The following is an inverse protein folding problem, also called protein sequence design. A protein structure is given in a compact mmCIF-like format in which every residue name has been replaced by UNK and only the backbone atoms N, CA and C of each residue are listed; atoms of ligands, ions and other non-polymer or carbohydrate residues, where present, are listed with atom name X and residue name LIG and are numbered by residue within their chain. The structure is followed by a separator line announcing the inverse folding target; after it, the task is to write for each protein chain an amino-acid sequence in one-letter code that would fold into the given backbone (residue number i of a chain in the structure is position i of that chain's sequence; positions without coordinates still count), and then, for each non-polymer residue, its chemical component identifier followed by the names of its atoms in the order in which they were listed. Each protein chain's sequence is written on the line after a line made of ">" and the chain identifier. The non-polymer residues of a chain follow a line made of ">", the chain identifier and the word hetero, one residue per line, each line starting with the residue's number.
data_IF_818752479097
#
_entry.id   IF_818752479097
#
_cell.length_a   1.000
_cell.length_b   1.000
_cell.length_c   1.000
_cell.angle_alpha   90.00
_cell.angle_beta   90.00
_cell.angle_gamma   90.00
#
_symmetry.space_group_name_H-M   'P 1'
#
loop_
_entity.id
_entity.type
_entity.pdbx_description
1 polymer ?
#
# COMPACT_ATOMS: atom_id res chain seq x y z
N UNK A 1 12.00 2.94 1.11
CA UNK A 1 12.63 2.65 -0.05
C UNK A 1 13.72 3.52 -0.17
N UNK A 2 14.87 3.15 -0.52
CA UNK A 2 16.04 3.57 -0.86
C UNK A 2 16.78 3.61 -2.00
N UNK A 3 17.45 4.20 -2.44
CA UNK A 3 18.50 3.80 -3.34
C UNK A 3 19.49 4.30 -3.45
N UNK A 4 20.81 3.44 -3.36
CA UNK A 4 22.20 4.19 -3.62
C UNK A 4 22.76 3.23 -4.40
N UNK A 5 23.54 4.31 -5.91
CA UNK A 5 24.57 3.71 -6.81
C UNK A 5 25.95 4.09 -6.92
N UNK A 6 26.74 3.93 -7.35
CA UNK A 6 28.06 3.96 -8.15
C UNK A 6 27.74 5.00 -8.94
N UNK A 7 29.00 6.48 -9.31
CA UNK A 7 28.61 7.40 -9.96
C UNK A 7 28.94 6.84 -11.30
N UNK A 8 28.96 5.73 -11.87
CA UNK A 8 28.89 4.78 -13.54
C UNK A 8 27.61 4.59 -13.51
N UNK A 9 26.86 4.55 -12.68
CA UNK A 9 25.61 3.47 -12.47
C UNK A 9 25.70 1.95 -12.96
N UNK A 10 27.11 1.41 -12.47
CA UNK A 10 27.35 0.03 -12.85
C UNK A 10 26.64 -0.98 -11.27
N UNK A 11 26.63 -0.10 -10.18
CA UNK A 11 26.43 -1.11 -8.56
C UNK A 11 25.16 0.10 -8.23
N UNK A 12 24.05 -1.08 -7.97
CA UNK A 12 22.82 -0.26 -7.47
C UNK A 12 22.42 -1.19 -6.55
N UNK A 13 22.43 -0.58 -5.41
CA UNK A 13 21.64 -1.00 -4.03
C UNK A 13 20.21 -0.18 -3.95
N UNK A 14 19.31 -1.25 -4.00
CA UNK A 14 17.77 -0.66 -3.57
C UNK A 14 17.47 -1.52 -2.03
N UNK A 15 16.71 -0.84 -0.99
CA UNK A 15 16.37 -0.84 -0.43
C UNK A 15 14.44 -0.95 0.02
N UNK A 16 13.66 -1.66 0.38
CA UNK A 16 12.15 -1.36 1.20
C UNK A 16 12.37 -1.86 2.73
N UNK A 17 12.07 -1.32 3.68
CA UNK A 17 11.16 -1.92 4.91
C UNK A 17 9.78 -1.85 4.82
N UNK A 18 9.47 -3.06 4.85
CA UNK A 18 8.08 -3.86 4.57
C UNK A 18 7.09 -3.97 5.66
N UNK A 19 7.12 -2.59 6.40
CA UNK A 19 5.79 -1.89 7.46
C UNK A 19 5.77 -0.86 7.11
N UNK A 20 4.12 -0.64 8.05
CA UNK A 20 3.22 0.74 7.52
C UNK A 20 3.35 1.43 8.92
N UNK A 21 3.82 0.72 9.49
CA UNK A 21 4.13 1.59 11.20
C UNK A 21 5.70 1.95 11.43
N UNK A 22 6.07 2.47 11.97
CA UNK A 22 7.42 3.33 12.31
C UNK A 22 8.82 2.40 11.77
N UNK A 23 9.69 3.08 11.44
CA UNK A 23 10.47 2.25 10.47
C UNK A 23 11.70 3.29 10.54
N UNK A 24 12.92 2.80 10.12
CA UNK A 24 14.10 3.73 9.92
C UNK A 24 15.02 2.90 9.00
N UNK A 25 15.99 4.09 8.25
CA UNK A 25 17.19 3.57 7.59
C UNK A 25 18.31 4.69 7.54
N UNK A 26 19.42 4.35 7.54
CA UNK A 26 20.39 4.92 7.68
C UNK A 26 21.59 4.81 6.95
N UNK A 27 22.24 5.57 6.39
CA UNK A 27 23.46 5.65 5.63
C UNK A 27 24.56 6.57 6.02
N UNK A 28 25.37 5.66 6.30
CA UNK A 28 26.63 6.24 6.87
C UNK A 28 27.86 5.64 6.73
N UNK A 29 28.91 6.64 6.58
CA UNK A 29 30.69 5.86 6.81
C UNK A 29 31.23 5.61 7.84
N UNK A 30 32.14 4.54 7.49
CA UNK A 30 32.73 4.15 8.76
C UNK A 30 34.20 3.52 8.11
N UNK A 31 34.76 4.48 8.30
CA UNK A 31 36.35 4.52 7.84
C UNK A 31 36.62 4.89 6.22
N UNK A 32 36.61 4.04 5.34
CA UNK A 32 36.54 4.20 3.74
C UNK A 32 35.55 3.42 3.15
N UNK A 33 34.37 2.96 4.28
CA UNK A 33 33.01 1.89 3.85
C UNK A 33 31.94 2.69 3.90
N UNK A 34 31.23 2.72 2.99
CA UNK A 34 29.52 2.95 3.27
C UNK A 34 28.72 2.05 4.02
N UNK A 35 27.78 2.28 4.89
CA UNK A 35 26.76 1.45 5.51
C UNK A 35 25.44 1.08 5.44
N UNK A 36 25.19 0.89 5.17
CA UNK A 36 23.07 0.81 5.64
C UNK A 36 22.57 0.29 6.46
N UNK A 37 21.93 0.87 7.66
CA UNK A 37 21.22 0.44 8.33
C UNK A 37 19.88 0.34 8.00
N UNK A 38 18.71 -0.85 8.48
CA UNK A 38 17.46 -0.32 8.15
C UNK A 38 16.99 -1.61 8.80
N UNK A 39 15.41 -1.17 9.55
CA UNK A 39 14.71 -1.76 9.93
C UNK A 39 13.38 -0.79 11.11
N UNK A 40 12.84 -1.99 11.79
CA UNK A 40 11.58 -0.99 12.52
C UNK A 40 11.70 -0.09 13.26
N UNK A 41 11.13 -0.10 14.43
CA UNK A 41 11.24 1.18 15.35
C UNK A 41 12.14 1.27 16.21
N UNK A 42 13.23 2.56 16.15
CA UNK A 42 14.07 2.14 17.62
C UNK A 42 13.99 3.08 18.36
N UNK A 43 14.72 2.99 19.59
CA UNK A 43 14.59 3.68 21.03
C UNK A 43 14.58 5.25 20.70
N UNK A 44 15.19 5.94 20.00
CA UNK A 44 16.35 7.24 19.76
C UNK A 44 15.03 8.17 19.15
N UNK A 45 14.38 7.47 17.85
CA UNK A 45 13.85 8.08 16.85
C UNK A 45 12.29 7.87 17.25
N UNK A 46 11.50 6.73 17.56
CA UNK A 46 10.82 6.14 18.37
C UNK A 46 10.03 6.26 19.27
N UNK A 47 11.06 6.38 20.54
CA UNK A 47 10.71 6.55 21.89
C UNK A 47 10.29 4.60 22.21
N UNK A 48 10.21 3.47 21.28
CA UNK A 48 10.30 2.29 20.90
C UNK A 48 11.28 1.28 21.97
N UNK A 49 11.13 0.31 22.67
CA UNK A 49 11.30 -0.38 23.21
C UNK A 49 11.24 -1.96 23.93
N UNK A 50 11.67 -3.10 23.41
CA UNK A 50 11.19 -4.14 23.71
C UNK A 50 11.78 -4.99 24.78
N UNK A 51 11.34 -5.40 26.16
CA UNK A 51 11.77 -6.51 26.62
C UNK A 51 11.70 -7.90 26.77
N UNK A 52 12.76 -8.28 26.18
CA UNK A 52 12.43 -9.96 26.14
C UNK A 52 13.31 -10.52 27.72
N UNK A 53 12.38 -11.49 27.88
CA UNK A 53 12.84 -12.67 29.25
C UNK A 53 13.13 -13.81 28.61
N UNK A 54 13.95 -14.35 29.63
CA UNK A 54 14.51 -15.63 29.30
C UNK A 54 13.79 -16.52 28.06
N UNK A 55 14.07 -17.27 26.97
CA UNK A 55 13.16 -17.77 26.18
C UNK A 55 12.05 -17.35 25.65
N UNK A 56 12.14 -15.79 25.28
CA UNK A 56 11.01 -15.29 24.12
C UNK A 56 11.89 -14.78 23.14
N UNK A 57 11.06 -14.58 22.34
CA UNK A 57 11.85 -14.39 20.74
C UNK A 57 10.99 -13.34 19.93
N UNK A 58 11.54 -12.51 19.55
CA UNK A 58 11.08 -11.16 18.74
C UNK A 58 11.67 -11.09 17.28
N UNK A 59 10.71 -11.50 16.22
CA UNK A 59 11.29 -10.83 14.83
C UNK A 59 10.84 -9.53 14.28
N UNK A 60 11.86 -8.52 14.47
CA UNK A 60 12.74 -7.41 13.22
C UNK A 60 11.25 -7.12 12.00
N UNK A 61 10.79 -5.82 11.97
CA UNK A 61 10.39 -5.63 10.63
C UNK A 61 11.27 -6.38 9.54
N UNK A 62 10.44 -6.78 8.86
CA UNK A 62 11.41 -7.25 7.66
C UNK A 62 12.11 -5.85 6.53
N UNK A 63 12.90 -5.92 5.78
CA UNK A 63 13.58 -5.09 4.88
C UNK A 63 14.39 -6.21 4.03
N UNK A 64 13.82 -5.88 2.23
CA UNK A 64 13.98 -6.56 1.21
C UNK A 64 15.31 -5.44 1.26
N UNK A 65 16.24 -6.14 0.71
CA UNK A 65 17.62 -5.49 0.24
C UNK A 65 17.78 -6.32 -1.20
N UNK A 66 18.32 -5.52 -2.48
CA UNK A 66 18.56 -5.99 -3.57
C UNK A 66 19.94 -5.46 -4.05
N UNK A 67 20.97 -5.87 -4.47
CA UNK A 67 22.24 -5.71 -5.69
C UNK A 67 21.81 -6.09 -6.97
N UNK A 68 22.36 -5.24 -7.71
CA UNK A 68 22.63 -5.63 -9.36
C UNK A 68 23.32 -4.63 -9.60
N UNK A 69 24.20 -5.08 -10.91
CA UNK A 69 25.35 -4.43 -11.58
C UNK A 69 24.62 -3.83 -12.94
N UNK A 70 23.52 -3.86 -13.13
CA UNK A 70 22.92 -3.57 -14.61
C UNK A 70 21.74 -2.24 -14.81
N UNK A 71 22.48 -1.57 -13.58
CA UNK A 71 22.46 0.03 -13.31
C UNK A 71 21.41 0.08 -12.81
N UNK A 72 20.18 1.57 -12.50
CA UNK A 72 19.03 1.93 -11.49
C UNK A 72 17.97 0.94 -11.93
N UNK A 73 17.84 1.17 -13.34
CA UNK A 73 16.60 0.18 -14.33
C UNK A 73 16.23 -1.40 -14.19
N UNK A 74 17.46 -2.39 -13.90
CA UNK A 74 17.64 -3.21 -13.57
C UNK A 74 17.44 -3.58 -11.87
N UNK A 75 17.51 -2.80 -10.96
CA UNK A 75 17.21 -2.66 -9.32
C UNK A 75 15.62 -2.45 -9.51
N UNK A 76 15.06 -1.30 -9.88
CA UNK A 76 13.35 -1.12 -10.09
C UNK A 76 13.01 -2.42 -10.67
N UNK A 77 13.45 -2.87 -12.05
CA UNK A 77 12.78 -4.17 -12.28
C UNK A 77 12.87 -5.85 -11.07
N UNK A 78 14.05 -5.56 -10.32
CA UNK A 78 14.17 -6.78 -9.41
C UNK A 78 13.20 -6.54 -8.14
N UNK A 79 12.93 -4.93 -8.06
CA UNK A 79 12.02 -5.00 -6.47
C UNK A 79 10.54 -5.24 -7.02
N UNK A 80 10.28 -4.93 -8.27
CA UNK A 80 9.23 -5.31 -8.88
C UNK A 80 8.54 -6.57 -8.89
N UNK A 81 9.67 -7.42 -9.18
CA UNK A 81 9.49 -8.99 -9.37
C UNK A 81 9.31 -9.22 -8.16
N UNK A 82 9.98 -8.85 -7.21
CA UNK A 82 9.94 -9.32 -6.00
C UNK A 82 8.60 -8.83 -5.59
N UNK A 83 8.03 -7.25 -5.23
CA UNK A 83 7.00 -7.26 -5.01
C UNK A 83 5.56 -8.18 -5.94
N UNK A 84 6.27 -8.47 -6.91
CA UNK A 84 4.65 -9.47 -7.45
C UNK A 84 4.89 -10.75 -6.76
N UNK A 85 5.84 -10.92 -6.05
CA UNK A 85 6.14 -12.53 -5.63
C UNK A 85 5.31 -12.60 -4.35
N UNK A 86 5.55 -11.22 -3.16
CA UNK A 86 5.26 -11.09 -2.06
C UNK A 86 3.83 -10.66 -1.77
N UNK A 87 2.84 -10.16 -3.13
CA UNK A 87 2.04 -9.88 -2.97
C UNK A 87 0.61 -10.47 -2.45
N UNK A 88 0.11 -9.97 -1.70
CA UNK A 88 -1.43 -11.36 -0.82
C UNK A 88 -2.06 -11.38 -2.52
N UNK A 89 -3.04 -12.76 -2.69
CA UNK A 89 -3.63 -12.82 -3.83
C UNK A 89 -5.12 -11.68 -3.27
N UNK A 90 -5.56 -11.04 -4.53
CA UNK A 90 -6.79 -10.48 -4.19
C UNK A 90 -7.51 -10.35 -5.54
N UNK A 91 -8.64 -10.33 -5.06
CA UNK A 91 -9.88 -10.42 -6.56
C UNK A 91 -9.34 -9.61 -7.81
N UNK A 92 -9.21 -8.01 -7.20
CA UNK A 92 -8.48 -7.00 -7.94
C UNK A 92 -7.60 -7.44 -8.68
N UNK A 93 -6.73 -8.03 -8.71
CA UNK A 93 -5.92 -8.31 -9.63
C UNK A 93 -6.18 -8.92 -10.82
N UNK A 94 -7.50 -9.89 -10.91
CA UNK A 94 -8.04 -10.45 -12.11
C UNK A 94 -9.64 -9.18 -12.42
N UNK A 95 -9.57 -8.88 -11.74
CA UNK A 95 -11.13 -7.88 -12.36
C UNK A 95 -10.36 -6.20 -11.94
N UNK A 96 -10.15 -4.89 -12.64
CA UNK A 96 -9.81 -4.23 -12.36
C UNK A 96 -11.32 -3.00 -12.12
N UNK A 97 -11.23 -3.06 -11.03
CA UNK A 97 -12.96 -2.72 -10.63
C UNK A 97 -12.91 -0.98 -11.44
N UNK A 98 -13.86 -0.52 -12.40
CA UNK A 98 -13.93 1.02 -12.06
C UNK A 98 -14.97 1.28 -10.86
N UNK A 99 -13.76 2.81 -10.16
CA UNK A 99 -14.31 3.07 -8.99
C UNK A 99 -14.90 4.97 -9.83
N UNK A 100 -15.99 5.40 -9.36
CA UNK A 100 -16.49 6.40 -9.34
C UNK A 100 -16.39 6.88 -8.16
N UNK A 101 -15.42 8.27 -7.81
CA UNK A 101 -15.44 9.01 -6.33
C UNK A 101 -15.89 10.48 -6.64
N UNK A 102 -16.41 10.92 -6.09
CA UNK A 102 -17.41 12.05 -6.10
C UNK A 102 -16.43 13.36 -5.73
N UNK A 103 -15.63 13.34 -5.24
CA UNK A 103 -14.51 14.51 -4.47
C UNK A 103 -14.14 15.53 -5.63
N UNK A 104 -12.88 14.72 -6.36
CA UNK A 104 -11.83 15.78 -6.97
C UNK A 104 -12.61 16.04 -8.06
N UNK A 105 -13.08 16.67 -8.61
CA UNK A 105 -13.24 17.36 -10.25
C UNK A 105 -14.96 16.91 -10.19
N UNK A 106 -15.44 16.99 -9.40
CA UNK A 106 -17.31 16.63 -8.90
C UNK A 106 -17.78 17.36 -7.70
N UNK A 107 -17.64 17.17 -6.71
CA UNK A 107 -18.43 17.94 -5.43
C UNK A 107 -17.58 18.25 -4.66
N UNK A 108 -16.04 18.45 -4.68
CA UNK A 108 -15.22 18.48 -4.14
C UNK A 108 -15.24 18.88 -2.23
N UNK A 109 -16.04 17.90 -1.74
CA UNK A 109 -16.02 17.37 -0.25
C UNK A 109 -17.38 18.06 0.05
N UNK A 110 -18.23 18.81 -0.84
CA UNK A 110 -19.98 19.30 -0.69
C UNK A 110 -21.07 18.07 -0.90
N UNK A 111 -21.12 17.08 -0.86
CA UNK A 111 -22.13 15.86 -1.14
C UNK A 111 -23.36 16.30 -0.08
N UNK A 112 -24.10 16.10 -1.04
CA UNK A 112 -25.61 16.14 0.29
C UNK A 112 -26.39 14.83 -1.04
N UNK A 113 -27.56 15.30 -0.23
CA UNK A 113 -28.80 13.96 -0.85
C UNK A 113 -29.32 14.11 -2.57
N UNK A 114 -28.87 15.53 -2.54
CA UNK A 114 -29.85 15.95 -3.87
C UNK A 114 -28.55 14.97 -5.13
N UNK A 115 -27.08 16.02 -4.77
CA UNK A 115 -26.38 15.91 -5.53
C UNK A 115 -25.98 14.33 -6.07
N UNK A 116 -25.46 13.79 -4.43
CA UNK A 116 -25.87 12.12 -4.98
C UNK A 116 -26.55 11.60 -5.75
N UNK A 117 -27.63 11.75 -5.33
CA UNK A 117 -29.07 11.37 -6.54
C UNK A 117 -28.99 11.79 -7.46
N UNK A 118 -28.17 12.67 -7.87
CA UNK A 118 -28.72 13.23 -9.24
C UNK A 118 -27.06 12.02 -9.78
N UNK A 119 -25.90 11.79 -9.39
CA UNK A 119 -25.15 11.17 -10.01
C UNK A 119 -25.30 10.22 -10.18
N UNK A 120 -26.05 9.12 -9.30
CA UNK A 120 -26.00 7.87 -8.79
C UNK A 120 -26.66 7.23 -10.46
N UNK A 121 -27.41 7.70 -11.21
CA UNK A 121 -27.45 6.96 -12.83
C UNK A 121 -26.76 7.09 -13.96
N UNK A 122 -26.17 8.61 -13.90
CA UNK A 122 -25.04 8.74 -14.70
C UNK A 122 -24.04 7.53 -14.23
N UNK A 123 -23.45 7.96 -13.44
CA UNK A 123 -22.61 6.36 -12.59
C UNK A 123 -22.75 5.47 -13.16
N UNK A 124 -23.76 5.02 -12.47
CA UNK A 124 -24.18 3.56 -12.80
C UNK A 124 -24.10 3.25 -14.61
N UNK A 125 -24.43 3.86 -15.44
CA UNK A 125 -24.77 4.31 -17.11
C UNK A 125 -23.30 4.22 -17.20
N UNK A 126 -22.20 5.09 -16.46
CA UNK A 126 -20.93 4.33 -16.94
C UNK A 126 -19.94 3.43 -16.75
N UNK A 127 -20.30 2.40 -15.98
CA UNK A 127 -20.34 1.43 -15.63
C UNK A 127 -19.48 0.93 -14.72
N UNK A 128 -19.33 2.24 -13.77
CA UNK A 128 -18.57 2.17 -12.48
C UNK A 128 -19.43 1.03 -11.65
N UNK A 129 -18.39 0.44 -11.22
CA UNK A 129 -18.68 -0.86 -10.12
C UNK A 129 -18.85 -0.24 -8.53
N UNK A 130 -18.39 0.67 -8.69
CA UNK A 130 -18.06 1.08 -7.31
C UNK A 130 -18.33 2.53 -6.99
N UNK A 131 -18.95 2.96 -6.35
CA UNK A 131 -19.24 4.49 -5.89
C UNK A 131 -18.89 4.97 -4.74
N UNK A 132 -18.11 5.91 -4.64
CA UNK A 132 -17.15 6.38 -3.22
C UNK A 132 -17.43 7.54 -2.91
N UNK A 133 -18.19 7.70 -1.77
CA UNK A 133 -18.82 9.35 -0.92
C UNK A 133 -17.30 9.29 -0.07
N UNK A 134 -16.55 10.26 -0.41
CA UNK A 134 -15.60 10.91 -0.18
C UNK A 134 -15.58 12.09 0.91
N UNK A 135 -15.10 12.72 1.01
CA UNK A 135 -15.24 13.79 2.22
C UNK A 135 -16.46 14.54 2.07
N UNK A 136 -16.20 15.34 3.21
CA UNK A 136 -17.84 16.37 3.82
C UNK A 136 -19.38 15.84 4.42
N UNK A 137 -19.27 14.48 4.05
CA UNK A 137 -20.42 13.55 4.28
C UNK A 137 -20.93 13.96 5.53
N UNK A 138 -20.24 13.97 6.52
CA UNK A 138 -20.11 14.11 8.03
C UNK A 138 -20.16 15.37 8.44
N UNK A 139 -19.80 16.34 7.73
CA UNK A 139 -20.01 17.14 8.07
C UNK A 139 -21.37 18.68 7.81
N UNK A 140 -21.59 19.37 8.47
CA UNK A 140 -23.05 20.40 8.29
C UNK A 140 -22.78 21.35 7.24
N UNK A 141 -21.55 21.77 7.02
CA UNK A 141 -21.14 22.62 6.16
C UNK A 141 -20.61 22.43 5.32
N UNK A 142 -19.57 23.41 4.33
CA UNK A 142 -18.52 23.37 3.63
C UNK A 142 -17.11 23.35 3.98
N UNK A 143 -16.99 23.23 5.59
CA UNK A 143 -16.11 23.10 5.93
C UNK A 143 -15.40 21.87 6.89
N UNK A 144 -15.65 20.90 6.03
CA UNK A 144 -15.45 19.47 6.63
C UNK A 144 -14.25 18.82 7.19
N UNK A 145 -13.29 19.94 6.92
CA UNK A 145 -12.09 19.70 7.59
C UNK A 145 -11.99 19.89 8.70
N UNK A 146 -12.63 20.73 9.64
CA UNK A 146 -12.79 20.89 10.57
C UNK A 146 -13.80 20.12 12.02
N UNK A 147 -14.41 19.14 10.75
CA UNK A 147 -15.19 18.49 11.29
C UNK A 147 -14.95 17.03 11.32
N UNK A 148 -13.42 16.56 10.74
CA UNK A 148 -12.53 15.53 10.72
C UNK A 148 -12.66 14.77 11.81
N UNK A 149 -13.14 13.37 12.32
CA UNK A 149 -12.92 12.92 13.23
C UNK A 149 -14.08 12.51 13.63
N UNK A 150 -15.45 12.93 13.81
CA UNK A 150 -16.67 12.33 14.01
C UNK A 150 -17.26 11.96 13.08
N UNK A 151 -16.83 10.32 12.54
CA UNK A 151 -17.28 9.94 11.22
C UNK A 151 -18.88 9.37 11.21
N UNK A 152 -19.67 10.15 11.70
CA UNK A 152 -20.98 9.84 11.73
C UNK A 152 -21.67 11.31 10.32
N UNK A 153 -22.34 10.23 9.61
CA UNK A 153 -23.13 11.75 8.45
C UNK A 153 -23.62 12.44 8.78
N UNK A 154 -24.42 13.44 8.54
CA UNK A 154 -24.82 14.62 8.50
C UNK A 154 -26.11 14.52 8.56
N UNK A 155 -26.96 14.37 9.80
CA UNK A 155 -28.20 14.31 9.30
C UNK A 155 -29.05 15.79 8.35
N UNK A 156 -28.40 16.97 8.45
CA UNK A 156 -28.41 17.99 7.72
C UNK A 156 -28.31 17.65 6.04
N UNK A 157 -27.03 17.29 5.62
CA UNK A 157 -26.63 16.35 4.35
C UNK A 157 -27.54 15.98 3.60
N UNK A 158 -28.21 14.90 4.74
CA UNK A 158 -28.50 13.47 4.37
C UNK A 158 -30.02 13.46 4.88
N UNK A 159 -30.99 14.32 4.34
CA UNK A 159 -32.15 14.34 5.57
C UNK A 159 -33.42 13.17 5.37
N UNK A 160 -32.94 12.14 4.34
CA UNK A 160 -33.87 11.33 4.74
C UNK A 160 -32.81 10.22 4.73
N UNK A 161 -31.76 10.10 5.46
CA UNK A 161 -31.00 9.31 5.89
C UNK A 161 -30.30 8.85 5.15
N UNK A 162 -28.61 8.76 5.16
CA UNK A 162 -28.01 8.12 4.66
C UNK A 162 -27.96 6.72 4.20
N UNK A 163 -28.33 6.11 4.93
CA UNK A 163 -28.51 4.51 4.32
C UNK A 163 -29.52 4.62 3.53
N UNK A 164 -30.79 5.27 3.38
CA UNK A 164 -31.33 5.04 2.45
C UNK A 164 -31.04 5.10 1.22
N UNK A 165 -29.80 6.35 1.38
CA UNK A 165 -29.02 7.03 -0.18
C UNK A 165 -28.35 5.69 -0.73
N UNK A 166 -27.29 5.33 0.64
CA UNK A 166 -26.54 3.75 -0.13
C UNK A 166 -27.31 2.93 -0.43
N UNK A 167 -28.58 2.18 -0.26
CA UNK A 167 -29.54 1.65 -0.64
C UNK A 167 -30.02 1.32 -2.43
N UNK A 168 -30.17 3.33 -2.17
CA UNK A 168 -30.38 3.42 -3.57
C UNK A 168 -29.16 3.24 -4.51
N UNK A 169 -27.59 3.64 -4.19
CA UNK A 169 -26.57 3.48 -4.90
C UNK A 169 -26.95 2.16 -4.97
N UNK A 170 -26.68 0.83 -4.04
CA UNK A 170 -26.59 -0.65 -4.36
C UNK A 170 -28.05 -1.09 -5.23
N UNK A 171 -28.94 -0.46 -5.34
CA UNK A 171 -30.04 -1.14 -5.81
C UNK A 171 -29.82 -0.62 -7.48
N UNK A 172 -28.94 0.36 -8.04
CA UNK A 172 -28.48 0.92 -9.48
C UNK A 172 -27.22 -0.30 -9.42
N UNK A 173 -26.47 -0.34 -8.73
CA UNK A 173 -25.08 -1.60 -9.15
C UNK A 173 -25.16 -2.71 -9.15
N UNK A 174 -26.49 -3.40 -9.12
CA UNK A 174 -26.60 -4.39 -9.24
C UNK A 174 -26.94 -4.88 -10.78
N UNK A 175 -26.87 -4.21 -11.74
CA UNK A 175 -26.63 -4.84 -13.20
C UNK A 175 -25.42 -5.51 -13.74
N UNK A 176 -25.55 -6.77 -13.29
CA UNK A 176 -24.18 -7.77 -14.04
C UNK A 176 -24.10 -7.22 -15.35
N UNK A 177 -23.24 -6.92 -16.18
CA UNK A 177 -23.00 -6.84 -16.63
C UNK A 177 -23.13 -8.97 -17.60
N UNK A 178 -23.99 -8.70 -18.39
CA UNK A 178 -23.73 -10.05 -19.42
C UNK A 178 -22.64 -10.07 -20.01
N UNK A 179 -21.68 -10.15 -19.54
CA UNK A 179 -20.33 -11.01 -20.37
C UNK A 179 -20.52 -12.21 -20.95
N UNK A 180 -20.46 -12.64 -22.17
CA UNK A 180 -20.32 -13.80 -22.63
C UNK A 180 -19.26 -14.34 -22.51
N UNK A 181 -19.08 -15.64 -22.16
CA UNK A 181 -18.26 -16.12 -22.24
C UNK A 181 -16.86 -16.66 -23.53
N UNK A 182 -16.47 -16.25 -23.11
CA UNK A 182 -14.77 -16.30 -24.08
C UNK A 182 -14.30 -17.20 -23.26
N UNK A 183 -13.54 -18.20 -22.70
CA UNK A 183 -12.51 -18.84 -22.39
C UNK A 183 -10.71 -18.52 -22.79
N UNK A 184 -10.42 -18.14 -21.90
CA UNK A 184 -8.91 -17.79 -21.84
C UNK A 184 -7.75 -18.61 -23.17
N UNK A 185 -7.45 -18.35 -24.32
CA UNK A 185 -6.43 -18.96 -24.48
C UNK A 185 -5.71 -19.40 -23.84
N UNK A 186 -5.02 -20.33 -23.61
CA UNK A 186 -3.52 -20.86 -22.88
C UNK A 186 -2.30 -19.82 -23.49
N UNK A 187 -1.93 -19.43 -23.45
CA UNK A 187 -0.03 -18.96 -23.56
C UNK A 187 0.56 -19.51 -22.48
N UNK A 188 1.21 -20.86 -23.36
CA UNK A 188 2.33 -21.18 -22.47
C UNK A 188 3.64 -20.34 -22.78
N UNK A 189 3.82 -19.91 -21.61
CA UNK A 189 5.06 -19.51 -21.32
C UNK A 189 6.00 -20.45 -20.82
N UNK A 190 6.86 -20.81 -21.43
CA UNK A 190 8.40 -21.43 -21.09
C UNK A 190 8.81 -20.69 -20.11
N UNK A 191 9.87 -20.80 -19.20
CA UNK A 191 10.44 -20.36 -18.17
C UNK A 191 11.98 -19.91 -18.49
N UNK A 192 12.22 -18.44 -18.93
CA UNK A 192 13.47 -17.48 -18.88
C UNK A 192 13.95 -17.94 -17.72
N UNK A 193 15.35 -18.68 -17.69
CA UNK A 193 16.26 -18.61 -16.41
C UNK A 193 16.72 -16.81 -15.89
N UNK A 194 16.09 -16.67 -14.81
CA UNK A 194 16.32 -15.38 -13.94
C UNK A 194 17.19 -15.30 -13.21
N UNK A 195 18.50 -14.18 -12.78
CA UNK A 195 19.12 -14.37 -11.99
C UNK A 195 18.48 -14.15 -10.43
N UNK A 196 18.50 -15.10 -9.72
CA UNK A 196 18.07 -15.01 -8.21
C UNK A 196 18.54 -13.99 -7.65
N UNK A 197 17.26 -13.33 -6.78
CA UNK A 197 17.25 -12.11 -5.46
C UNK A 197 17.31 -13.34 -4.15
N UNK A 198 18.76 -13.61 -4.10
CA UNK A 198 18.75 -14.47 -2.66
C UNK A 198 17.88 -13.86 -1.46
N UNK A 199 17.24 -14.74 -1.16
CA UNK A 199 16.93 -14.76 0.77
C UNK A 199 18.02 -15.14 1.31
N UNK A 200 18.47 -14.01 1.82
CA UNK A 200 19.34 -14.25 3.33
C UNK A 200 18.21 -14.01 4.24
N UNK A 201 18.35 -15.39 4.82
CA UNK A 201 17.42 -16.28 5.79
C UNK A 201 17.97 -15.14 7.51
N UNK A 202 17.28 -15.20 8.38
CA UNK A 202 17.29 -14.78 9.42
C UNK A 202 18.49 -16.02 10.16
N UNK A 203 20.21 -14.81 10.43
CA UNK A 203 21.10 -14.94 10.75
C UNK A 203 20.51 -15.00 12.07
N UNK A 204 20.82 -16.05 13.77
CA UNK A 204 20.29 -15.96 14.83
C UNK A 204 21.69 -15.11 15.19
N UNK A 205 21.70 -14.02 16.44
CA UNK A 205 22.38 -12.95 17.01
C UNK A 205 23.08 -14.14 17.75
N UNK A 206 24.22 -15.17 17.39
CA UNK A 206 24.89 -15.88 18.98
C UNK A 206 25.80 -14.78 19.56
N UNK A 207 25.22 -14.50 20.67
CA UNK A 207 26.03 -13.27 21.84
C UNK A 207 27.25 -13.78 21.81
N UNK A 208 28.24 -13.15 22.22
CA UNK A 208 29.41 -13.94 22.16
C UNK A 208 29.80 -14.36 23.69
N UNK A 209 30.19 -15.60 24.48
CA UNK A 209 30.42 -15.78 25.59
C UNK A 209 31.30 -14.94 26.55
N UNK A 210 30.61 -14.83 27.54
CA UNK A 210 31.50 -13.82 28.85
C UNK A 210 32.72 -14.83 29.32
N UNK A 211 33.44 -13.82 29.26
CA UNK A 211 35.13 -13.89 29.49
C UNK A 211 36.12 -13.64 29.53
N UNK A 212 36.78 -12.91 28.81
CA UNK A 212 38.06 -12.60 30.04
C UNK A 212 38.55 -11.47 29.86
N UNK A 213 39.47 -10.89 30.80
CA UNK A 213 39.38 -10.29 31.73
C UNK A 213 40.39 -8.41 31.25
#
# INVERSE_FOLDING_TARGET
>A
MGVLKSNDDTDVWLWQVESSGSWIWELGDFKDDVYLAAGGPNAVEHGWKKQLRPGESFTTVPVAVCRVNDGIEAAFAALTDYRRQIRRPHPDMHKVPIVFNDYMNCLMGDPDEEKISALIDPVAKSGAEYFVIDAGWYADDSNWWDDVGLWEPSTKRFPSGFKALLDKIRSRGRRRPQHSRRPPAQRSLLPRERPACRRKGSLPAQLPPPGCP
#
